data_IF_756789994829
#
_entry.id   IF_756789994829
#
_cell.length_a   1.000
_cell.length_b   1.000
_cell.length_c   1.000
_cell.angle_alpha   90.00
_cell.angle_beta   90.00
_cell.angle_gamma   90.00
#
_symmetry.space_group_name_H-M   'P 1'
#
loop_
_entity.id
_entity.type
_entity.pdbx_description
1 polymer ?
#
# COMPACT_ATOMS: atom_id res chain seq x y z
N UNK A 1 -27.27 15.03 -17.99
CA UNK A 1 -25.99 13.87 -17.52
C UNK A 1 -26.53 12.83 -17.31
N UNK A 2 -26.25 11.85 -18.11
CA UNK A 2 -26.27 10.80 -18.13
C UNK A 2 -25.35 9.72 -16.76
N UNK A 3 -26.40 9.05 -15.88
CA UNK A 3 -25.75 8.53 -14.90
C UNK A 3 -23.92 8.14 -14.71
N UNK A 4 -23.98 7.27 -16.19
CA UNK A 4 -22.44 7.20 -16.67
C UNK A 4 -21.60 7.85 -16.63
N UNK A 5 -21.95 9.23 -17.00
CA UNK A 5 -21.13 10.28 -16.88
C UNK A 5 -20.95 11.54 -15.43
N UNK A 6 -21.54 11.00 -14.91
CA UNK A 6 -21.32 11.23 -12.97
C UNK A 6 -20.40 10.37 -12.53
N UNK A 7 -20.26 9.03 -12.88
CA UNK A 7 -19.32 7.95 -11.95
C UNK A 7 -17.74 8.62 -12.87
N UNK A 8 -18.04 8.80 -14.16
CA UNK A 8 -16.29 9.43 -14.35
C UNK A 8 -16.00 10.96 -14.46
N UNK A 9 -16.39 11.75 -13.68
CA UNK A 9 -16.54 12.93 -13.69
C UNK A 9 -15.62 13.42 -12.19
N UNK A 10 -13.64 13.27 -12.68
CA UNK A 10 -12.79 13.43 -11.50
C UNK A 10 -13.16 15.28 -10.89
N UNK A 11 -13.83 15.40 -9.73
CA UNK A 11 -13.61 16.11 -9.24
C UNK A 11 -12.49 16.81 -7.98
N UNK A 12 -12.69 18.43 -7.80
CA UNK A 12 -11.70 18.20 -6.73
C UNK A 12 -11.84 17.23 -5.59
N UNK A 13 -12.72 16.62 -4.99
CA UNK A 13 -13.17 16.01 -3.79
C UNK A 13 -12.38 14.81 -3.81
N UNK A 14 -12.15 14.05 -5.11
CA UNK A 14 -11.71 12.94 -5.61
C UNK A 14 -10.20 13.30 -5.62
N UNK A 15 -10.01 14.26 -5.94
CA UNK A 15 -8.25 14.46 -6.17
C UNK A 15 -7.64 14.97 -4.51
N UNK A 16 -8.79 15.62 -3.92
CA UNK A 16 -8.46 15.33 -2.41
C UNK A 16 -8.68 13.97 -1.45
N UNK A 17 -9.60 12.91 -1.95
CA UNK A 17 -9.66 11.93 -1.45
C UNK A 17 -8.62 11.07 -1.92
N UNK A 18 -7.48 11.16 -3.39
CA UNK A 18 -6.92 10.32 -3.37
C UNK A 18 -5.56 10.87 -2.41
N UNK A 19 -5.12 12.18 -2.36
CA UNK A 19 -4.00 12.69 -1.49
C UNK A 19 -4.29 12.18 0.20
N UNK A 20 -5.41 12.26 0.33
CA UNK A 20 -5.57 11.88 1.68
C UNK A 20 -5.41 10.57 1.83
N UNK A 21 -5.84 9.62 0.74
CA UNK A 21 -5.89 7.80 0.80
C UNK A 21 -4.34 7.68 0.83
N UNK A 22 -3.30 8.15 -0.06
CA UNK A 22 -1.84 8.42 -0.14
C UNK A 22 -1.67 8.59 1.20
N UNK A 23 -1.73 9.95 1.97
CA UNK A 23 -1.23 10.11 3.24
C UNK A 23 -1.67 8.97 4.05
N UNK A 24 -2.87 8.38 4.19
CA UNK A 24 -3.22 7.70 5.21
C UNK A 24 -2.58 6.74 4.92
N UNK A 25 -2.50 5.60 4.13
CA UNK A 25 -2.19 4.42 4.06
C UNK A 25 -0.41 4.18 3.82
N UNK A 26 0.49 5.20 3.79
CA UNK A 26 1.99 5.49 4.26
C UNK A 26 2.02 5.53 5.50
N UNK A 27 1.36 6.44 6.56
CA UNK A 27 1.41 6.95 7.93
C UNK A 27 1.10 5.11 8.49
N UNK A 28 -0.17 4.84 7.95
CA UNK A 28 -0.90 3.88 9.03
C UNK A 28 0.85 2.30 8.72
N UNK A 29 1.16 2.48 7.46
CA UNK A 29 1.96 1.45 7.19
C UNK A 29 3.11 1.69 8.24
N UNK A 30 3.80 3.12 8.22
CA UNK A 30 4.99 3.16 9.03
C UNK A 30 4.79 3.29 10.41
N UNK A 31 3.69 3.60 10.78
CA UNK A 31 3.01 3.42 12.11
C UNK A 31 3.31 1.78 12.67
N UNK A 32 2.43 1.12 11.88
CA UNK A 32 2.83 -0.49 11.75
C UNK A 32 4.03 -0.98 12.48
N UNK A 33 5.14 -0.55 11.63
CA UNK A 33 6.07 -0.72 12.13
C UNK A 33 6.63 -0.35 13.19
N UNK A 34 6.45 0.88 13.60
CA UNK A 34 6.81 1.51 14.62
C UNK A 34 6.42 1.13 15.81
N UNK A 35 4.61 1.12 15.95
CA UNK A 35 4.39 0.14 17.30
C UNK A 35 4.83 -1.19 17.17
N UNK A 36 5.16 -2.01 16.30
CA UNK A 36 4.59 -3.31 16.24
C UNK A 36 6.57 -3.22 17.29
N UNK A 37 7.57 -2.31 16.41
CA UNK A 37 8.83 -2.41 17.29
C UNK A 37 8.63 -1.83 18.73
N UNK A 38 8.09 -0.60 19.40
CA UNK A 38 8.05 -0.36 20.50
C UNK A 38 7.49 -1.60 21.38
N UNK A 39 6.38 -2.11 20.87
CA UNK A 39 6.32 -3.44 21.88
C UNK A 39 6.80 -4.46 21.55
N UNK A 40 8.11 -4.83 21.12
CA UNK A 40 9.39 -5.67 20.93
C UNK A 40 9.95 -5.07 21.67
N UNK A 41 10.07 -4.29 22.39
CA UNK A 41 10.88 -2.81 23.17
C UNK A 41 12.30 -2.39 22.46
N UNK A 42 12.05 -2.15 21.16
CA UNK A 42 12.66 -1.61 20.30
C UNK A 42 12.46 -0.29 20.53
N UNK A 43 13.73 0.85 20.46
CA UNK A 43 13.63 2.32 19.81
C UNK A 43 14.14 2.57 18.41
N UNK A 44 12.26 2.72 18.06
CA UNK A 44 12.41 3.01 16.57
C UNK A 44 12.34 5.08 16.42
N UNK A 45 12.81 4.95 14.99
CA UNK A 45 12.48 6.68 14.41
C UNK A 45 11.52 6.68 13.50
N UNK A 46 10.31 6.93 13.67
CA UNK A 46 9.07 7.22 12.87
C UNK A 46 9.44 8.51 11.67
N UNK A 47 9.23 8.75 10.82
CA UNK A 47 8.64 9.52 9.37
C UNK A 47 7.28 9.05 8.61
N UNK A 48 7.26 9.88 7.87
CA UNK A 48 5.63 9.74 7.32
C UNK A 48 6.40 8.55 6.58
N UNK A 49 7.23 7.97 5.79
CA UNK A 49 7.83 7.51 4.82
C UNK A 49 8.95 6.16 5.19
N UNK A 50 9.08 6.37 6.14
CA UNK A 50 10.51 5.17 6.83
C UNK A 50 10.43 5.42 8.42
N UNK A 51 10.65 3.56 8.93
CA UNK A 51 10.82 3.61 9.92
C UNK A 51 12.10 2.54 10.03
N UNK A 52 13.10 3.06 11.71
CA UNK A 52 14.13 2.60 11.71
C UNK A 52 14.62 3.01 12.98
N UNK A 53 15.44 1.59 13.08
CA UNK A 53 15.71 1.79 14.61
C UNK A 53 16.82 2.63 15.11
N UNK A 54 16.90 3.28 15.77
CA UNK A 54 17.90 4.66 16.49
C UNK A 54 19.43 4.17 16.67
N UNK A 55 19.57 3.04 17.27
CA UNK A 55 20.89 2.95 17.19
C UNK A 55 21.25 2.35 15.88
N UNK A 56 20.77 2.47 14.70
CA UNK A 56 21.36 1.50 13.47
C UNK A 56 21.27 0.60 13.22
N UNK A 57 20.76 -0.30 14.23
CA UNK A 57 20.32 -1.82 14.12
C UNK A 57 19.45 -2.70 15.25
N UNK A 58 18.54 -3.36 14.74
CA UNK A 58 17.63 -4.14 15.23
C UNK A 58 18.17 -4.71 16.74
N UNK A 59 17.71 -5.21 17.91
CA UNK A 59 18.76 -6.11 19.13
C UNK A 59 18.37 -7.56 18.93
N UNK A 60 17.61 -7.81 17.52
CA UNK A 60 17.69 -8.87 17.35
C UNK A 60 17.00 -9.47 15.77
N UNK A 61 17.48 -10.43 15.44
CA UNK A 61 16.79 -11.04 14.05
C UNK A 61 15.69 -11.15 13.99
N UNK A 62 15.14 -11.66 14.96
CA UNK A 62 13.40 -11.95 14.75
C UNK A 62 12.60 -10.55 15.04
N UNK A 63 13.18 -9.48 15.48
CA UNK A 63 12.60 -8.24 15.94
C UNK A 63 12.46 -7.88 14.67
N UNK A 64 13.75 -7.54 13.57
CA UNK A 64 13.97 -7.33 12.29
C UNK A 64 12.63 -7.71 11.29
N UNK A 65 12.83 -9.55 11.61
CA UNK A 65 11.21 -9.67 10.60
C UNK A 65 10.07 -9.42 11.19
N UNK A 66 9.71 -9.26 12.47
CA UNK A 66 8.13 -9.03 12.86
C UNK A 66 8.25 -7.68 12.34
N UNK A 67 8.69 -7.15 12.82
CA UNK A 67 8.72 -5.59 12.42
C UNK A 67 8.46 -4.81 10.84
N UNK A 68 9.03 -5.71 9.96
CA UNK A 68 9.00 -5.88 8.76
C UNK A 68 7.77 -6.17 8.38
N UNK A 69 7.46 -7.43 8.54
CA UNK A 69 6.07 -7.78 7.68
C UNK A 69 4.85 -6.76 8.72
N UNK A 70 5.22 -6.15 9.50
CA UNK A 70 3.92 -5.66 10.42
C UNK A 70 3.57 -4.34 9.01
N UNK A 71 4.25 -3.55 8.38
CA UNK A 71 3.91 -2.56 7.69
C UNK A 71 3.19 -3.32 6.05
N UNK A 72 3.41 -4.31 5.40
CA UNK A 72 3.19 -5.27 4.84
C UNK A 72 1.77 -5.44 4.89
N UNK A 73 1.12 -6.15 6.07
CA UNK A 73 0.58 -6.78 6.49
C UNK A 73 -0.97 -5.63 6.88
N UNK A 74 -0.50 -4.63 7.44
CA UNK A 74 -1.78 -3.73 7.49
C UNK A 74 -2.28 -3.25 6.41
N UNK A 75 -0.93 -3.07 5.01
CA UNK A 75 -1.20 -3.05 3.87
C UNK A 75 -2.26 -3.46 3.24
N UNK A 76 -2.11 -4.59 3.54
CA UNK A 76 -2.44 -5.90 2.88
C UNK A 76 -3.93 -5.99 3.53
N UNK A 77 -4.22 -5.74 4.72
CA UNK A 77 -5.19 -5.81 5.05
C UNK A 77 -6.13 -4.75 5.05
N UNK A 78 -5.73 -3.53 4.71
CA UNK A 78 -6.44 -2.13 4.36
C UNK A 78 -6.70 -2.52 2.60
N UNK A 79 -5.88 -2.89 1.70
CA UNK A 79 -6.55 -3.61 0.59
C UNK A 79 -7.84 -4.34 0.40
N UNK A 80 -7.90 -4.96 1.38
CA UNK A 80 -8.76 -6.29 1.50
C UNK A 80 -10.24 -5.57 1.85
N UNK A 81 -10.16 -4.64 2.90
CA UNK A 81 -10.99 -3.67 3.45
C UNK A 81 -11.66 -3.23 2.12
N UNK A 82 -10.87 -2.12 1.30
CA UNK A 82 -11.05 -1.43 0.73
C UNK A 82 -11.91 -1.80 -0.40
N UNK A 83 -11.65 -3.17 -0.80
CA UNK A 83 -11.74 -4.04 -2.06
C UNK A 83 -13.32 -4.46 -1.43
N UNK A 84 -13.42 -4.68 -0.65
CA UNK A 84 -14.89 -5.81 0.25
C UNK A 84 -15.90 -4.56 0.44
N UNK A 85 -15.71 -2.65 0.54
CA UNK A 85 -15.99 -1.50 0.31
C UNK A 85 -16.87 -0.99 -1.33
N UNK A 86 -15.78 -1.54 -1.57
CA UNK A 86 -15.91 -1.62 -2.99
C UNK A 86 -16.75 -2.10 -3.63
N UNK A 87 -16.95 -3.42 -3.37
CA UNK A 87 -17.70 -4.63 -3.90
C UNK A 87 -19.23 -4.47 -3.24
N UNK A 88 -19.71 -3.57 -1.69
CA UNK A 88 -21.11 -3.68 -1.63
C UNK A 88 -21.18 -1.79 -2.04
N UNK A 89 -20.08 -1.12 -1.99
CA UNK A 89 -20.86 0.26 -1.75
C UNK A 89 -21.20 0.87 -3.61
N UNK A 90 -21.57 1.50 -3.74
CA UNK A 90 -22.36 2.17 -5.74
C UNK A 90 -21.05 3.35 -5.35
N UNK A 91 -20.32 3.09 -6.51
CA UNK A 91 -19.13 4.32 -6.77
C UNK A 91 -17.73 4.26 -6.38
N UNK A 92 -17.09 5.52 -6.80
CA UNK A 92 -15.52 5.12 -7.20
C UNK A 92 -14.96 5.72 -5.94
N UNK A 93 -15.64 6.05 -4.70
CA UNK A 93 -14.92 6.59 -3.72
C UNK A 93 -13.71 6.09 -3.06
N UNK A 94 -13.99 4.77 -2.58
CA UNK A 94 -12.79 3.93 -1.85
C UNK A 94 -11.63 3.55 -2.96
N UNK A 95 -11.83 3.80 -4.33
CA UNK A 95 -11.26 3.22 -5.41
C UNK A 95 -9.91 3.78 -4.97
N UNK A 96 -9.38 5.22 -4.64
CA UNK A 96 -8.20 5.43 -4.11
C UNK A 96 -7.08 5.10 -3.34
N UNK A 97 -8.43 4.80 -2.48
CA UNK A 97 -7.45 3.86 -0.98
C UNK A 97 -7.26 2.57 -1.14
N UNK A 98 -7.91 1.74 -2.51
CA UNK A 98 -8.12 0.34 -2.52
C UNK A 98 -6.41 0.26 -3.61
N UNK A 99 -6.45 1.17 -4.44
CA UNK A 99 -5.71 1.02 -5.47
C UNK A 99 -3.76 1.89 -4.79
N UNK A 100 -4.18 3.11 -3.53
CA UNK A 100 -2.79 3.47 -2.99
C UNK A 100 -2.60 2.25 -2.64
N UNK A 101 -3.20 0.65 -1.95
CA UNK A 101 -2.52 -0.15 -1.23
C UNK A 101 -2.05 -1.19 -2.32
N UNK A 102 -1.99 -1.24 -3.24
CA UNK A 102 -1.50 -1.88 -4.59
C UNK A 102 -0.18 -0.92 -5.08
N UNK A 103 -0.75 -0.07 -5.57
CA UNK A 103 0.75 0.79 -5.94
C UNK A 103 1.58 0.62 -4.84
N UNK A 104 1.77 1.27 -3.71
CA UNK A 104 2.75 0.87 -2.51
C UNK A 104 3.15 -0.34 -2.63
N UNK A 105 2.40 -1.50 -2.56
CA UNK A 105 3.21 -3.12 -2.99
C UNK A 105 3.69 -3.00 -3.93
N UNK A 106 3.41 -2.82 -5.48
CA UNK A 106 3.90 -2.73 -6.51
C UNK A 106 5.32 -1.82 -6.56
N UNK A 107 5.17 -0.51 -6.04
CA UNK A 107 6.54 0.53 -5.46
C UNK A 107 7.54 -0.62 -4.63
N UNK A 108 7.31 -1.50 -3.59
CA UNK A 108 7.83 -1.42 -2.64
C UNK A 108 8.28 -3.26 -3.41
N UNK A 109 7.78 -3.98 -4.15
CA UNK A 109 8.51 -4.78 -4.81
C UNK A 109 9.34 -4.31 -5.62
N UNK A 110 9.09 -3.75 -6.37
CA UNK A 110 10.01 -2.83 -7.41
C UNK A 110 11.28 -2.25 -6.83
N UNK A 111 11.41 -1.57 -5.69
CA UNK A 111 12.45 -1.46 -4.87
C UNK A 111 12.89 -2.58 -4.48
N UNK A 112 12.68 -3.66 -4.25
CA UNK A 112 14.29 -4.62 -4.24
C UNK A 112 14.68 -5.11 -5.40
N UNK A 113 15.33 -4.57 -6.37
CA UNK A 113 16.07 -4.57 -7.57
C UNK A 113 17.52 -3.31 -6.82
N UNK A 114 17.13 -2.59 -6.48
CA UNK A 114 17.63 -1.09 -5.86
C UNK A 114 18.35 -1.77 -4.17
N UNK A 115 17.19 -1.74 -3.37
CA UNK A 115 17.68 -1.83 -1.92
C UNK A 115 16.35 -3.26 -1.38
N UNK A 116 16.67 -3.69 -0.25
CA UNK A 116 15.89 -4.87 0.28
C UNK A 116 14.80 -4.01 0.83
N UNK A 117 13.71 -4.30 0.36
CA UNK A 117 12.49 -3.62 0.96
C UNK A 117 11.60 -5.47 1.98
N UNK A 118 11.08 -4.40 3.14
CA UNK A 118 9.95 -5.24 3.83
C UNK A 118 9.86 -6.57 3.61
N UNK A 119 9.46 -6.83 2.05
CA UNK A 119 8.49 -8.25 1.83
C UNK A 119 9.99 -8.68 1.32
N UNK A 120 11.21 -8.44 0.33
CA UNK A 120 12.36 -8.62 -0.10
C UNK A 120 13.01 -9.30 1.36
N UNK A 121 12.99 -8.78 2.54
CA UNK A 121 13.72 -9.23 3.77
C UNK A 121 13.14 -10.27 4.28
N UNK A 122 12.16 -10.65 4.49
CA UNK A 122 11.26 -11.66 4.93
C UNK A 122 11.37 -12.66 3.87
N UNK A 123 11.26 -12.84 3.04
CA UNK A 123 11.22 -13.63 1.75
C UNK A 123 12.63 -14.56 1.94
N UNK A 124 13.95 -13.32 1.71
CA UNK A 124 15.40 -13.66 2.05
C UNK A 124 15.49 -14.88 3.40
N UNK A 125 14.45 -14.15 4.37
CA UNK A 125 14.97 -14.60 5.89
C UNK A 125 14.52 -16.16 5.68
N UNK A 126 13.07 -16.13 5.15
CA UNK A 126 12.39 -17.36 5.12
C UNK A 126 13.09 -18.57 3.79
N UNK A 127 14.70 -18.31 3.38
CA UNK A 127 14.92 -18.63 2.60
C UNK A 127 14.38 -18.86 0.80
N UNK A 128 13.59 -18.15 0.43
CA UNK A 128 12.53 -18.38 -0.34
C UNK A 128 12.87 -17.32 -1.59
N UNK A 129 14.07 -16.97 -1.48
CA UNK A 129 15.04 -15.58 -2.14
C UNK A 129 14.18 -14.15 -1.81
N UNK A 130 14.84 -12.97 -2.89
CA UNK A 130 14.31 -11.91 -2.35
C UNK A 130 13.06 -11.50 -2.88
N UNK A 131 12.46 -12.31 -4.24
CA UNK A 131 11.63 -11.82 -4.91
C UNK A 131 10.00 -12.55 -4.80
N UNK A 132 10.34 -13.71 -4.24
CA UNK A 132 8.98 -14.85 -4.24
C UNK A 132 8.01 -14.01 -3.41
N UNK A 133 8.29 -13.30 -2.05
CA UNK A 133 7.37 -12.90 -1.53
C UNK A 133 6.56 -11.72 -1.87
N UNK A 134 7.21 -10.54 -2.58
CA UNK A 134 6.81 -9.44 -3.16
C UNK A 134 6.17 -9.83 -4.51
N UNK A 135 6.41 -10.88 -5.14
CA UNK A 135 5.72 -10.86 -6.50
C UNK A 135 4.25 -11.59 -6.19
N UNK A 136 3.93 -12.75 -5.02
CA UNK A 136 3.42 -13.32 -4.44
C UNK A 136 2.03 -12.06 -4.34
N UNK A 137 2.43 -11.15 -3.77
CA UNK A 137 1.66 -9.96 -2.88
C UNK A 137 1.25 -9.38 -4.04
N UNK A 138 1.85 -8.71 -4.84
CA UNK A 138 1.60 -8.06 -6.27
C UNK A 138 0.73 -8.56 -6.99
N UNK A 139 1.06 -10.08 -7.03
CA UNK A 139 -0.11 -10.85 -7.95
C UNK A 139 -1.44 -10.87 -7.67
N UNK A 140 -1.67 -11.21 -6.44
CA UNK A 140 -2.73 -11.01 -5.26
C UNK A 140 -3.70 -9.81 -5.55
N UNK A 141 -2.82 -8.81 -4.87
CA UNK A 141 -3.17 -7.44 -5.03
C UNK A 141 -3.87 -6.51 -6.74
N UNK A 142 -3.30 -7.56 -7.56
CA UNK A 142 -3.11 -7.60 -9.37
C UNK A 142 -4.87 -7.97 -9.22
N UNK A 143 -5.11 -9.16 -9.10
CA UNK A 143 -6.13 -10.00 -9.46
C UNK A 143 -6.86 -9.13 -8.22
N UNK A 144 -7.31 -8.55 -7.49
CA UNK A 144 -8.02 -7.77 -6.85
C UNK A 144 -8.51 -6.71 -7.63
N UNK A 145 -7.26 -5.95 -8.23
CA UNK A 145 -7.67 -4.80 -8.78
C UNK A 145 -8.62 -5.04 -10.13
N UNK A 146 -7.91 -6.31 -10.82
CA UNK A 146 -8.49 -6.52 -12.18
C UNK A 146 -10.36 -7.02 -11.70
N UNK A 147 -10.47 -7.52 -10.51
CA UNK A 147 -11.72 -8.20 -10.21
C UNK A 147 -12.59 -6.61 -10.13
N UNK A 148 -12.30 -5.96 -9.26
CA UNK A 148 -12.34 -4.50 -8.80
C UNK A 148 -12.94 -4.01 -10.19
N UNK A 149 -11.82 -3.59 -11.19
CA UNK A 149 -11.97 -2.46 -12.29
C UNK A 149 -13.00 -3.62 -13.73
N UNK A 150 -13.25 -4.85 -13.37
CA UNK A 150 -14.26 -5.73 -14.30
C UNK A 150 -15.50 -5.63 -13.76
N UNK A 151 -15.68 -5.75 -12.35
CA UNK A 151 -16.74 -6.11 -12.14
C UNK A 151 -17.56 -4.51 -11.44
N UNK A 152 -16.82 -3.37 -11.32
CA UNK A 152 -17.66 -2.04 -10.73
C UNK A 152 -17.70 -1.08 -12.41
N UNK A 153 -16.56 -2.04 -13.69
CA UNK A 153 -16.72 -1.08 -14.54
C UNK A 153 -15.89 -0.09 -15.11
N UNK A 154 -15.18 0.04 -14.32
CA UNK A 154 -14.42 1.41 -14.12
C UNK A 154 -13.60 1.53 -15.26
N UNK A 155 -13.67 2.72 -15.99
CA UNK A 155 -13.49 2.71 -17.50
C UNK A 155 -11.80 3.23 -16.88
N UNK A 156 -10.74 2.74 -18.56
CA UNK A 156 -9.22 3.45 -18.33
C UNK A 156 -8.96 4.79 -17.86
N UNK A 157 -9.61 5.68 -18.11
CA UNK A 157 -9.74 6.82 -17.50
C UNK A 157 -9.89 7.04 -15.86
N UNK A 158 -10.57 6.66 -15.51
CA UNK A 158 -10.34 6.56 -13.97
C UNK A 158 -8.97 6.12 -13.74
N UNK A 159 -8.50 4.61 -14.30
CA UNK A 159 -7.95 4.32 -13.23
C UNK A 159 -6.38 4.83 -13.94
N UNK A 160 -5.87 5.14 -14.81
CA UNK A 160 -4.92 6.04 -15.53
C UNK A 160 -4.81 6.80 -14.40
N UNK A 161 -5.67 7.91 -14.64
CA UNK A 161 -5.47 9.48 -13.60
C UNK A 161 -5.66 9.16 -12.30
N UNK A 162 -6.24 7.93 -11.35
CA UNK A 162 -5.95 7.76 -10.05
C UNK A 162 -4.49 7.51 -10.20
N UNK A 163 -4.26 6.28 -10.70
CA UNK A 163 -2.80 5.89 -10.74
C UNK A 163 -1.73 7.65 -10.77
N UNK A 164 -1.85 8.49 -12.04
CA UNK A 164 -0.90 9.43 -11.93
C UNK A 164 -1.53 10.45 -10.83
N UNK A 165 -2.41 10.78 -10.02
CA UNK A 165 -2.68 11.05 -8.94
C UNK A 165 -1.73 10.87 -7.82
N UNK A 166 -2.09 9.33 -7.42
CA UNK A 166 -1.19 8.40 -6.48
C UNK A 166 0.42 8.96 -6.66
N UNK A 167 1.09 8.64 -8.23
CA UNK A 167 2.33 8.56 -8.17
C UNK A 167 2.73 9.82 -7.76
N UNK A 168 1.96 11.14 -8.13
CA UNK A 168 2.09 12.66 -7.72
C UNK A 168 2.25 13.02 -6.11
N UNK A 169 1.30 12.44 -5.60
CA UNK A 169 1.07 12.67 -4.23
C UNK A 169 2.03 11.42 -3.10
N UNK A 170 2.80 10.43 -4.41
CA UNK A 170 3.65 9.68 -3.31
C UNK A 170 5.13 10.57 -3.55
N UNK A 171 5.58 10.91 -4.99
CA UNK A 171 6.35 11.80 -4.70
C UNK A 171 6.74 12.79 -3.86
N UNK A 172 6.05 13.33 -2.98
CA UNK A 172 6.16 14.35 -2.38
C UNK A 172 6.40 13.56 -0.79
N UNK A 173 5.97 12.44 -0.37
CA UNK A 173 6.15 11.62 0.67
C UNK A 173 7.65 11.54 1.18
#
# INVERSE_FOLDING_TARGET
>A
MNQAQKETSIGMGYVLATGAAVGFTWLLHEFSHWATGRLLGESLIMTLNTCYPKSGHYTGGRHEIIISAAGPAITIVQAFIFYLLLKRSPGKRWFPFFLTCVYMRLLAGAMNFINLNDEGRISKSLGLGTFTLPLLVVAVLFWLAYDVIKTRRFGTKLVLITTGLIMLFSSVL
#
